data_IF_813367620496
#
_entry.id   IF_813367620496
#
_cell.length_a   1.000
_cell.length_b   1.000
_cell.length_c   1.000
_cell.angle_alpha   90.00
_cell.angle_beta   90.00
_cell.angle_gamma   90.00
#
_symmetry.space_group_name_H-M   'P 1'
#
loop_
_entity.id
_entity.type
_entity.pdbx_description
1 polymer ?
#
# COMPACT_ATOMS: atom_id res chain seq x y z
N UNK A 1 -29.08 -43.94 -10.17
CA UNK A 1 -29.65 -43.65 -11.54
C UNK A 1 -28.41 -42.61 -12.62
N UNK A 2 -27.80 -42.90 -13.14
CA UNK A 2 -26.43 -42.95 -13.67
C UNK A 2 -26.84 -41.57 -14.21
N UNK A 3 -26.02 -40.34 -14.58
CA UNK A 3 -26.13 -39.90 -15.95
C UNK A 3 -25.23 -39.82 -17.04
N UNK A 4 -26.16 -39.90 -17.67
CA UNK A 4 -25.27 -40.58 -19.01
C UNK A 4 -24.43 -39.56 -19.67
N UNK A 5 -23.30 -39.61 -19.88
CA UNK A 5 -22.39 -38.38 -20.68
C UNK A 5 -23.22 -38.37 -22.18
N UNK A 6 -22.48 -37.11 -22.43
CA UNK A 6 -22.34 -37.04 -24.27
C UNK A 6 -21.60 -37.72 -25.06
N UNK A 7 -21.85 -38.22 -26.02
CA UNK A 7 -21.06 -39.08 -26.85
C UNK A 7 -20.35 -38.57 -27.30
N UNK A 8 -19.22 -38.64 -28.27
CA UNK A 8 -18.56 -37.98 -29.35
C UNK A 8 -19.11 -37.34 -30.36
N UNK A 9 -20.13 -38.09 -30.75
CA UNK A 9 -20.96 -37.81 -32.01
C UNK A 9 -21.80 -36.26 -31.77
N UNK A 10 -21.95 -35.80 -30.15
CA UNK A 10 -23.07 -35.10 -29.92
C UNK A 10 -21.64 -33.73 -29.94
N UNK A 11 -20.35 -33.60 -29.82
CA UNK A 11 -19.24 -33.09 -29.62
C UNK A 11 -19.25 -32.57 -31.09
N UNK A 12 -18.94 -33.30 -32.17
CA UNK A 12 -18.81 -33.01 -33.18
C UNK A 12 -19.74 -32.28 -34.27
N UNK A 13 -20.89 -32.01 -33.51
CA UNK A 13 -22.09 -31.62 -34.28
C UNK A 13 -22.16 -30.33 -33.71
N UNK A 14 -21.35 -30.03 -32.94
CA UNK A 14 -21.57 -28.15 -32.20
C UNK A 14 -20.39 -27.47 -33.08
N UNK A 15 -19.34 -28.24 -33.41
CA UNK A 15 -17.99 -27.58 -34.15
C UNK A 15 -18.59 -26.98 -35.55
N UNK A 16 -19.21 -27.20 -36.29
CA UNK A 16 -19.59 -27.27 -37.69
C UNK A 16 -20.42 -26.07 -38.16
N UNK A 17 -20.56 -24.98 -36.95
CA UNK A 17 -20.95 -23.63 -37.34
C UNK A 17 -19.96 -22.08 -38.52
N UNK A 18 -18.66 -22.64 -38.24
CA UNK A 18 -17.59 -21.64 -38.38
C UNK A 18 -16.75 -22.19 -39.48
N UNK A 19 -17.55 -22.04 -40.46
CA UNK A 19 -16.23 -22.42 -41.86
C UNK A 19 -17.44 -22.76 -43.21
N UNK A 20 -18.02 -21.45 -43.16
CA UNK A 20 -18.56 -21.20 -44.57
C UNK A 20 -18.55 -19.76 -44.93
N UNK A 21 -17.28 -19.03 -45.11
CA UNK A 21 -17.41 -17.65 -45.67
C UNK A 21 -15.66 -17.42 -45.81
N UNK A 22 -15.59 -18.27 -47.37
CA UNK A 22 -14.58 -18.48 -47.99
C UNK A 22 -14.75 -18.74 -49.03
N UNK A 23 -15.85 -17.90 -50.18
CA UNK A 23 -15.83 -17.90 -51.69
C UNK A 23 -17.20 -16.42 -51.93
N UNK A 24 -16.65 -15.12 -51.98
CA UNK A 24 -17.14 -14.29 -52.63
C UNK A 24 -15.81 -12.83 -52.73
N UNK A 25 -15.72 -11.94 -54.23
CA UNK A 25 -14.70 -11.61 -54.06
C UNK A 25 -14.44 -10.63 -53.56
N UNK A 26 -13.79 -9.70 -54.23
CA UNK A 26 -13.58 -8.01 -53.90
C UNK A 26 -14.10 -6.94 -53.64
N UNK A 27 -15.20 -7.26 -53.31
CA UNK A 27 -16.07 -6.39 -52.80
C UNK A 27 -15.37 -5.53 -50.96
N UNK A 28 -15.39 -4.26 -51.48
CA UNK A 28 -15.27 -3.43 -50.38
C UNK A 28 -16.17 -3.63 -49.38
N UNK A 29 -15.67 -4.12 -48.19
CA UNK A 29 -16.58 -3.95 -47.05
C UNK A 29 -16.12 -2.93 -46.35
N UNK A 30 -16.68 -1.68 -45.64
CA UNK A 30 -16.72 -0.91 -45.14
C UNK A 30 -16.80 -1.40 -43.61
N UNK A 31 -15.51 -1.50 -43.09
CA UNK A 31 -16.03 -1.76 -41.40
C UNK A 31 -17.10 -1.24 -40.82
N UNK A 32 -18.26 -1.67 -40.67
CA UNK A 32 -19.77 -1.46 -40.41
C UNK A 32 -18.87 -1.26 -38.46
N UNK A 33 -18.92 -0.16 -38.32
CA UNK A 33 -18.53 0.33 -37.19
C UNK A 33 -18.83 -0.53 -35.84
N UNK A 34 -18.30 -1.14 -35.30
CA UNK A 34 -18.88 -1.67 -33.74
C UNK A 34 -18.86 -0.49 -33.11
N UNK A 35 -20.63 -0.14 -32.56
CA UNK A 35 -20.68 0.68 -32.04
C UNK A 35 -20.26 0.82 -31.02
N UNK A 36 -19.45 1.38 -30.65
CA UNK A 36 -18.41 1.95 -28.98
C UNK A 36 -20.18 2.11 -28.44
N UNK A 37 -20.17 1.65 -27.58
CA UNK A 37 -21.56 1.38 -26.29
C UNK A 37 -21.38 2.76 -25.81
N UNK A 38 -22.14 3.68 -26.51
CA UNK A 38 -22.02 5.52 -25.99
C UNK A 38 -21.94 4.96 -24.57
N UNK A 39 -20.73 5.89 -23.97
CA UNK A 39 -20.40 5.85 -22.76
C UNK A 39 -21.11 6.84 -21.77
N UNK A 40 -21.38 6.39 -20.93
CA UNK A 40 -22.68 7.35 -19.93
C UNK A 40 -21.81 8.43 -19.08
N UNK A 41 -20.28 8.13 -19.30
CA UNK A 41 -19.72 8.86 -18.16
C UNK A 41 -18.94 10.05 -19.26
N UNK A 42 -19.71 11.40 -18.67
CA UNK A 42 -19.42 12.70 -19.28
C UNK A 42 -18.72 13.45 -18.69
N UNK A 43 -17.88 14.17 -19.40
CA UNK A 43 -16.62 14.59 -19.26
C UNK A 43 -15.44 14.33 -18.46
N UNK A 44 -13.95 14.78 -18.31
CA UNK A 44 -12.96 13.60 -17.45
C UNK A 44 -13.07 13.36 -16.54
N UNK A 45 -12.83 12.16 -15.99
CA UNK A 45 -12.25 11.91 -14.63
C UNK A 45 -11.40 12.63 -14.01
N UNK A 46 -11.87 13.20 -12.58
CA UNK A 46 -10.61 13.89 -11.96
C UNK A 46 -10.87 13.34 -10.85
N UNK A 47 -9.28 13.45 -10.18
CA UNK A 47 -8.78 13.05 -9.19
C UNK A 47 -7.84 14.00 -7.99
N UNK A 48 -8.48 14.79 -7.17
CA UNK A 48 -7.59 15.00 -6.36
C UNK A 48 -6.58 14.43 -5.22
N UNK A 49 -5.56 14.48 -5.31
CA UNK A 49 -4.37 13.68 -4.63
C UNK A 49 -3.69 14.49 -4.18
N UNK A 50 -3.69 14.39 -2.76
CA UNK A 50 -2.88 14.86 -1.55
C UNK A 50 -1.94 13.89 -1.13
N UNK A 51 -0.60 14.65 -0.67
CA UNK A 51 0.42 14.50 -0.19
C UNK A 51 1.43 15.07 0.66
N UNK A 52 2.26 14.51 1.19
CA UNK A 52 3.35 15.71 1.80
C UNK A 52 4.48 15.83 0.94
N UNK A 53 4.58 17.21 0.78
CA UNK A 53 5.37 17.66 -0.47
C UNK A 53 6.51 18.58 -0.07
N UNK A 54 6.32 18.94 1.59
CA UNK A 54 7.44 19.83 1.79
C UNK A 54 7.86 19.11 3.37
N UNK A 55 8.90 19.68 3.73
CA UNK A 55 10.00 19.21 4.48
C UNK A 55 10.65 17.64 4.79
N UNK A 56 11.34 17.20 5.92
CA UNK A 56 11.93 16.13 6.16
C UNK A 56 11.22 14.67 5.21
N UNK A 57 10.05 14.69 4.73
CA UNK A 57 9.57 13.94 4.66
C UNK A 57 8.83 13.95 2.93
N UNK A 58 8.84 15.12 2.39
CA UNK A 58 8.77 15.37 0.77
C UNK A 58 9.44 14.32 -0.30
N UNK A 59 10.36 13.47 0.00
CA UNK A 59 10.88 12.50 -0.77
C UNK A 59 9.68 11.59 -1.17
N UNK A 60 8.84 10.91 0.34
CA UNK A 60 7.61 10.33 -0.13
C UNK A 60 6.33 10.82 -0.71
N UNK A 61 6.27 12.27 -0.91
CA UNK A 61 5.54 12.70 -1.76
C UNK A 61 6.01 12.71 -3.67
N UNK A 62 6.96 13.16 -3.74
CA UNK A 62 7.70 12.92 -4.74
C UNK A 62 7.54 11.58 -5.42
N UNK A 63 7.37 10.28 -4.64
CA UNK A 63 7.34 8.86 -4.99
C UNK A 63 6.06 8.63 -4.98
N UNK A 64 4.92 9.81 -4.79
CA UNK A 64 3.58 9.22 -4.62
C UNK A 64 3.20 10.19 -6.43
N UNK A 65 3.78 10.95 -6.36
CA UNK A 65 3.28 12.24 -7.60
C UNK A 65 4.39 11.17 -8.88
N UNK A 66 5.30 10.62 -8.96
CA UNK A 66 5.66 9.45 -9.80
C UNK A 66 4.77 8.59 -10.70
N UNK A 67 4.25 7.92 -9.49
CA UNK A 67 3.33 6.87 -9.83
C UNK A 67 2.33 7.03 -10.09
N UNK A 68 1.75 8.23 -9.23
CA UNK A 68 0.08 8.28 -10.14
C UNK A 68 0.28 9.23 -11.22
N UNK A 69 1.39 10.12 -11.41
CA UNK A 69 1.53 10.65 -13.11
C UNK A 69 1.80 10.33 -14.02
N UNK A 70 2.19 8.79 -13.67
CA UNK A 70 2.59 7.14 -14.80
C UNK A 70 1.46 7.08 -15.03
N UNK A 71 0.55 6.33 -14.24
CA UNK A 71 -0.86 5.64 -14.45
C UNK A 71 -1.88 7.02 -14.89
N UNK A 72 -1.49 8.40 -14.62
CA UNK A 72 -2.67 9.15 -15.36
C UNK A 72 -2.04 8.83 -17.02
N UNK A 73 -0.68 9.01 -17.27
CA UNK A 73 -0.40 8.98 -18.34
C UNK A 73 -0.57 7.96 -19.18
N UNK A 74 -0.24 6.24 -18.78
CA UNK A 74 -0.91 5.38 -19.23
C UNK A 74 -2.10 4.84 -19.46
N UNK A 75 -3.24 5.73 -18.65
CA UNK A 75 -4.74 5.55 -18.69
C UNK A 75 -4.86 6.29 -19.72
N UNK A 76 -4.58 7.35 -20.21
CA UNK A 76 -4.70 8.59 -21.20
C UNK A 76 -4.18 8.14 -22.57
N UNK A 77 -3.21 7.21 -22.57
CA UNK A 77 -2.79 6.68 -23.62
C UNK A 77 -3.28 5.76 -24.23
N UNK A 78 -4.05 5.23 -23.03
CA UNK A 78 -4.75 4.13 -23.12
C UNK A 78 -6.01 4.16 -23.66
N UNK A 79 -7.14 5.55 -24.02
CA UNK A 79 -8.02 5.40 -24.19
C UNK A 79 -8.96 6.19 -23.18
N UNK A 80 -8.28 6.70 -21.81
CA UNK A 80 -8.49 7.23 -21.24
C UNK A 80 -9.61 6.21 -19.84
N UNK A 81 -10.64 6.73 -18.98
CA UNK A 81 -11.62 5.90 -18.60
C UNK A 81 -12.57 6.04 -19.45
N UNK A 82 -13.50 4.80 -19.68
CA UNK A 82 -14.85 5.42 -20.65
C UNK A 82 -14.83 5.62 -21.76
N UNK A 83 -13.16 6.22 -22.09
CA UNK A 83 -13.29 7.15 -23.13
C UNK A 83 -12.69 8.75 -23.25
N UNK A 84 -13.13 8.93 -21.76
CA UNK A 84 -12.95 9.96 -20.94
C UNK A 84 -11.37 9.94 -20.94
N UNK A 85 -10.67 11.49 -20.51
CA UNK A 85 -9.33 11.73 -19.93
C UNK A 85 -9.43 12.03 -18.40
N UNK A 86 -8.13 11.11 -18.13
CA UNK A 86 -8.17 11.07 -16.14
C UNK A 86 -7.01 12.21 -16.39
N UNK A 87 -7.82 13.36 -15.38
CA UNK A 87 -6.97 14.42 -14.88
C UNK A 87 -6.78 14.27 -13.20
N UNK A 88 -5.42 14.98 -13.11
CA UNK A 88 -5.29 14.77 -11.28
C UNK A 88 -4.40 16.02 -11.24
N UNK A 89 -4.74 16.59 -10.00
CA UNK A 89 -4.08 17.72 -9.49
C UNK A 89 -3.82 17.56 -8.32
N UNK A 90 -2.38 17.50 -7.93
CA UNK A 90 -1.10 17.17 -6.52
C UNK A 90 -1.77 18.48 -5.78
N UNK A 91 -1.73 18.36 -4.52
CA UNK A 91 -1.40 19.37 -3.20
C UNK A 91 -0.81 18.55 -2.32
N UNK A 92 -0.08 19.58 -1.51
CA UNK A 92 0.35 19.42 -0.43
C UNK A 92 0.13 19.16 0.81
N UNK A 93 -0.27 18.32 1.55
CA UNK A 93 -1.03 17.34 2.53
C UNK A 93 -0.04 18.52 3.70
N UNK A 94 0.87 18.71 3.97
CA UNK A 94 1.81 19.34 4.96
C UNK A 94 1.87 18.49 6.04
N UNK A 95 0.95 17.55 6.16
CA UNK A 95 0.94 16.30 7.20
C UNK A 95 0.27 16.59 8.47
N UNK A 96 -0.53 18.10 8.05
CA UNK A 96 -1.68 18.48 9.25
C UNK A 96 -3.06 17.89 8.93
N UNK A 97 -3.86 17.66 9.64
CA UNK A 97 -5.21 17.43 9.42
C UNK A 97 -6.02 18.87 8.85
N UNK A 98 -5.79 19.98 9.44
CA UNK A 98 -6.34 20.88 9.01
C UNK A 98 -6.59 21.01 7.48
N UNK A 99 -4.86 21.42 6.75
CA UNK A 99 -4.65 21.00 4.84
C UNK A 99 -5.06 19.95 4.76
N UNK A 100 -5.01 18.95 4.98
CA UNK A 100 -5.39 17.91 4.54
C UNK A 100 -7.25 18.03 4.32
N UNK A 101 -8.27 18.30 5.03
CA UNK A 101 -9.40 18.68 5.18
C UNK A 101 -9.78 19.69 4.32
N UNK A 102 -8.90 21.17 4.40
CA UNK A 102 -8.97 22.30 3.22
C UNK A 102 -9.10 21.79 2.15
N UNK A 103 -7.96 20.86 1.49
CA UNK A 103 -7.32 20.30 0.78
C UNK A 103 -8.31 19.37 -0.28
N UNK A 104 -9.18 18.62 0.91
CA UNK A 104 -10.44 17.89 0.34
C UNK A 104 -11.54 19.26 0.19
N UNK A 105 -11.27 19.98 0.54
CA UNK A 105 -12.67 20.65 0.50
C UNK A 105 -12.82 21.69 -0.98
N UNK A 106 -11.76 22.08 -0.91
CA UNK A 106 -10.80 22.63 -2.32
C UNK A 106 -11.16 21.84 -3.79
N UNK A 107 -10.51 20.49 -3.74
CA UNK A 107 -10.48 19.31 -4.60
C UNK A 107 -12.28 19.31 -4.87
N UNK A 108 -13.20 19.22 -4.35
CA UNK A 108 -14.61 19.00 -4.38
C UNK A 108 -15.31 19.98 -4.46
N UNK A 109 -15.18 20.99 -3.76
CA UNK A 109 -15.94 22.60 -4.35
C UNK A 109 -15.94 23.53 -5.25
N UNK A 110 -14.33 23.50 -5.45
CA UNK A 110 -13.19 24.59 -6.36
C UNK A 110 -12.96 23.80 -7.77
N UNK A 111 -12.27 22.85 -7.41
CA UNK A 111 -11.88 22.13 -8.36
C UNK A 111 -12.40 21.10 -9.62
N UNK A 112 -13.82 20.80 -8.76
CA UNK A 112 -14.77 19.73 -8.82
C UNK A 112 -14.48 17.93 -9.17
N UNK A 113 -13.17 17.83 -8.44
CA UNK A 113 -13.29 16.18 -8.24
C UNK A 113 -14.35 15.46 -8.48
N UNK A 114 -14.17 14.50 -8.83
CA UNK A 114 -15.09 13.15 -8.57
C UNK A 114 -14.35 12.26 -7.63
N UNK A 115 -13.16 12.05 -7.30
CA UNK A 115 -12.56 11.22 -6.04
C UNK A 115 -11.37 11.69 -5.65
N UNK A 116 -10.87 11.41 -4.63
CA UNK A 116 -9.57 11.85 -3.62
C UNK A 116 -9.16 10.92 -3.47
N UNK A 117 -7.50 11.09 -3.73
CA UNK A 117 -6.40 9.87 -3.21
C UNK A 117 -5.42 10.43 -2.54
N UNK A 118 -4.33 9.76 -1.97
CA UNK A 118 -3.19 9.81 -1.00
C UNK A 118 -3.62 9.84 0.59
N UNK A 119 -3.34 10.83 0.98
CA UNK A 119 -2.78 10.77 2.50
C UNK A 119 -2.38 9.96 3.10
N UNK A 120 -1.03 10.57 4.04
CA UNK A 120 0.63 10.22 4.56
C UNK A 120 0.10 9.45 6.21
N UNK A 121 -0.54 10.41 6.57
CA UNK A 121 -0.52 10.25 8.33
C UNK A 121 -1.52 9.50 8.61
N UNK A 122 -1.52 8.78 9.28
CA UNK A 122 -3.20 8.04 10.58
C UNK A 122 -4.01 9.11 10.86
N UNK A 123 -3.38 10.57 11.48
CA UNK A 123 -4.08 11.67 11.79
C UNK A 123 -4.46 12.27 11.17
N UNK A 124 -4.45 12.49 10.14
CA UNK A 124 -5.04 12.55 8.40
C UNK A 124 -6.10 11.85 8.03
N UNK A 125 -6.06 10.92 7.88
CA UNK A 125 -6.37 10.00 7.75
C UNK A 125 -7.98 9.63 8.57
N UNK A 126 -7.67 9.48 9.87
CA UNK A 126 -8.81 9.26 10.79
C UNK A 126 -9.82 10.75 10.85
N UNK A 127 -8.98 11.95 10.47
CA UNK A 127 -9.74 13.31 10.39
C UNK A 127 -10.83 13.39 9.12
N UNK A 128 -10.07 13.03 7.77
CA UNK A 128 -11.12 13.02 6.61
C UNK A 128 -12.21 12.26 6.51
N UNK A 129 -11.82 10.61 7.20
CA UNK A 129 -13.17 9.99 7.20
C UNK A 129 -14.36 10.25 6.86
N UNK A 130 -14.54 11.33 8.38
CA UNK A 130 -16.11 11.57 8.70
C UNK A 130 -16.10 12.91 7.47
N UNK A 131 -15.47 13.82 6.89
CA UNK A 131 -15.61 14.78 6.04
C UNK A 131 -15.95 14.40 4.44
N UNK A 132 -15.20 12.84 4.35
CA UNK A 132 -15.22 12.38 3.24
C UNK A 132 -16.70 12.09 3.32
N UNK A 133 -17.49 11.79 4.30
CA UNK A 133 -18.99 10.93 4.45
C UNK A 133 -19.98 12.12 3.68
N UNK A 134 -19.71 13.55 4.34
CA UNK A 134 -20.05 14.88 4.19
C UNK A 134 -19.98 15.51 2.63
N UNK A 135 -18.74 15.49 1.92
CA UNK A 135 -18.40 15.71 0.93
C UNK A 135 -19.09 14.69 -0.21
N UNK A 136 -19.47 13.18 -0.17
CA UNK A 136 -19.93 12.14 -1.07
C UNK A 136 -18.80 12.42 -1.61
N UNK A 137 -17.64 12.07 -1.45
CA UNK A 137 -16.58 11.44 -2.77
C UNK A 137 -15.68 10.31 -2.41
N UNK A 138 -15.21 9.41 -2.89
CA UNK A 138 -14.36 8.37 -2.29
C UNK A 138 -13.12 9.14 -2.29
N UNK A 139 -12.48 8.39 -0.76
CA UNK A 139 -11.15 8.84 -0.58
C UNK A 139 -10.54 7.65 -1.08
N UNK A 140 -9.47 7.13 -1.70
CA UNK A 140 -8.39 6.14 -1.63
C UNK A 140 -7.16 6.39 -0.63
N UNK A 141 -7.06 5.85 0.17
CA UNK A 141 -6.10 5.75 1.24
C UNK A 141 -4.73 5.08 0.76
N UNK A 142 -4.11 6.16 0.27
CA UNK A 142 -2.34 5.14 -0.57
C UNK A 142 -1.17 5.03 0.35
N UNK A 143 -1.44 5.47 1.98
CA UNK A 143 -0.58 5.49 2.68
C UNK A 143 -0.70 5.12 4.29
N UNK A 144 -1.62 5.80 4.80
CA UNK A 144 -1.54 6.19 6.47
C UNK A 144 -2.41 4.50 6.78
N UNK A 145 -1.72 3.83 7.98
CA UNK A 145 -1.84 2.34 8.05
C UNK A 145 -2.91 1.99 8.81
N UNK A 146 -3.35 3.16 10.00
CA UNK A 146 -3.99 2.86 11.13
C UNK A 146 -5.36 2.26 10.60
N UNK A 147 -5.70 0.93 11.33
CA UNK A 147 -6.16 0.27 11.29
C UNK A 147 -7.61 0.31 11.89
N UNK A 148 -7.67 1.64 12.97
CA UNK A 148 -8.72 2.76 13.27
C UNK A 148 -9.79 3.14 11.80
N UNK A 149 -9.28 3.49 10.70
CA UNK A 149 -9.62 4.12 9.58
C UNK A 149 -10.56 3.14 9.07
N UNK A 150 -10.13 1.47 8.71
CA UNK A 150 -10.84 0.62 8.65
C UNK A 150 -12.14 0.21 9.23
N UNK A 151 -11.65 0.27 10.79
CA UNK A 151 -12.65 -0.72 11.77
C UNK A 151 -13.32 -0.65 12.20
N UNK A 152 -13.28 1.43 12.58
CA UNK A 152 -13.42 2.17 13.29
C UNK A 152 -14.81 3.20 12.09
N UNK A 153 -14.03 3.67 11.46
CA UNK A 153 -14.82 4.72 11.23
C UNK A 153 -15.47 3.78 9.48
N UNK A 154 -15.09 3.06 8.43
CA UNK A 154 -15.69 2.07 7.76
C UNK A 154 -16.44 1.15 8.27
N UNK A 155 -16.46 0.32 8.82
CA UNK A 155 -16.86 -1.22 9.44
C UNK A 155 -17.69 -0.61 10.23
N UNK A 156 -17.65 0.11 11.63
CA UNK A 156 -18.46 0.45 13.10
C UNK A 156 -19.36 1.25 12.38
N UNK A 157 -18.86 2.89 11.96
CA UNK A 157 -19.32 3.73 11.64
C UNK A 157 -20.12 3.98 10.37
N UNK A 158 -19.71 2.92 9.46
CA UNK A 158 -20.55 2.90 8.10
C UNK A 158 -20.04 3.92 7.46
N UNK A 159 -18.79 4.58 7.31
CA UNK A 159 -18.14 5.33 6.70
C UNK A 159 -17.71 4.74 5.29
N UNK A 160 -18.73 5.27 4.07
CA UNK A 160 -18.45 3.79 2.82
C UNK A 160 -17.58 4.81 1.80
N UNK A 161 -17.61 5.98 1.92
CA UNK A 161 -16.98 6.93 1.13
C UNK A 161 -15.03 6.58 1.03
N UNK A 162 -14.54 6.10 2.36
CA UNK A 162 -13.18 5.83 2.42
C UNK A 162 -12.47 4.08 1.86
N UNK A 163 -11.53 3.71 0.90
CA UNK A 163 -10.87 2.56 0.88
C UNK A 163 -9.51 2.66 1.26
N UNK A 164 -8.95 1.71 1.54
CA UNK A 164 -7.41 1.83 1.59
C UNK A 164 -6.97 1.09 0.91
N UNK A 165 -5.57 1.48 0.19
CA UNK A 165 -4.66 0.48 -1.61
C UNK A 165 -3.85 -0.11 -0.50
N UNK A 166 -3.32 0.34 0.51
CA UNK A 166 -1.89 -0.01 1.49
C UNK A 166 -2.48 -0.84 2.60
N UNK A 167 -1.22 -1.23 3.22
CA UNK A 167 -1.29 -2.21 4.28
C UNK A 167 -1.31 -1.73 5.60
N UNK A 168 -2.57 -2.09 6.05
CA UNK A 168 -2.69 -1.26 8.11
C UNK A 168 -1.69 -1.84 8.85
N UNK A 169 -1.84 -0.94 10.00
CA UNK A 169 -0.50 -1.83 10.97
C UNK A 169 -1.01 -3.03 11.26
N UNK A 170 -1.36 -3.69 11.33
CA UNK A 170 -1.36 -5.36 11.56
C UNK A 170 -0.47 -5.70 10.86
N UNK A 171 -0.35 -5.79 9.61
CA UNK A 171 0.92 -6.33 9.03
C UNK A 171 2.34 -5.72 9.09
N UNK A 172 2.78 -4.01 9.68
CA UNK A 172 3.90 -3.65 9.90
C UNK A 172 3.92 -4.26 11.44
N UNK A 173 2.48 -4.40 12.38
CA UNK A 173 3.44 -5.42 14.02
C UNK A 173 3.38 -6.59 13.74
N UNK A 174 2.26 -7.10 12.99
CA UNK A 174 1.60 -8.87 13.24
C UNK A 174 2.69 -9.45 12.42
N UNK A 175 3.42 -9.25 11.25
CA UNK A 175 4.07 -10.20 10.81
C UNK A 175 5.26 -10.05 10.85
N UNK A 176 5.65 -8.79 11.56
CA UNK A 176 7.49 -8.66 11.83
C UNK A 176 7.17 -9.51 13.41
N UNK A 177 6.18 -9.86 14.00
CA UNK A 177 6.00 -10.75 15.31
C UNK A 177 5.69 -12.05 14.68
N UNK A 178 5.32 -12.75 13.70
CA UNK A 178 5.72 -13.74 13.01
C UNK A 178 6.65 -14.21 12.46
N UNK A 179 7.57 -13.31 11.97
CA UNK A 179 8.70 -13.18 11.39
C UNK A 179 9.72 -13.70 12.85
N UNK A 180 9.57 -12.87 13.46
CA UNK A 180 10.68 -12.33 15.39
C UNK A 180 10.08 -13.50 15.90
N UNK A 181 9.24 -14.57 16.36
CA UNK A 181 8.66 -15.76 16.67
C UNK A 181 9.97 -16.91 16.59
N UNK A 182 10.27 -17.05 15.42
CA UNK A 182 11.62 -17.58 14.89
C UNK A 182 12.79 -17.70 15.19
N UNK A 183 13.23 -15.99 15.56
CA UNK A 183 14.53 -15.62 15.99
C UNK A 183 14.82 -16.14 17.09
N UNK A 184 16.50 -16.42 17.73
CA UNK A 184 17.26 -16.78 18.56
C UNK A 184 17.25 -16.10 19.88
N UNK A 185 16.21 -14.86 19.99
CA UNK A 185 16.04 -13.98 21.14
C UNK A 185 15.23 -13.85 21.72
N UNK A 186 15.25 -13.09 23.11
CA UNK A 186 14.29 -13.09 24.00
C UNK A 186 14.22 -11.57 24.68
N UNK A 187 14.56 -10.54 24.42
CA UNK A 187 14.11 -9.10 24.96
C UNK A 187 14.31 -8.43 23.79
N UNK A 188 13.41 -7.65 23.98
CA UNK A 188 12.75 -6.42 22.88
C UNK A 188 12.63 -5.16 23.12
N UNK A 189 12.76 -4.12 22.16
CA UNK A 189 12.97 -2.86 22.68
C UNK A 189 12.46 -1.74 21.50
N UNK A 190 11.60 -0.75 21.76
CA UNK A 190 11.94 0.22 20.48
C UNK A 190 11.91 1.22 20.56
N UNK A 191 12.60 1.51 19.32
CA UNK A 191 12.21 3.36 19.16
C UNK A 191 11.38 3.49 17.28
N UNK A 192 10.35 4.18 18.11
CA UNK A 192 8.89 4.20 17.19
C UNK A 192 8.65 5.86 17.26
N UNK A 193 7.88 6.71 16.43
CA UNK A 193 7.39 7.42 16.20
C UNK A 193 6.24 7.96 17.36
N UNK A 194 6.08 8.91 18.00
CA UNK A 194 5.47 9.61 19.09
C UNK A 194 3.96 9.61 18.47
N UNK A 195 3.21 8.80 17.95
CA UNK A 195 1.54 8.73 17.50
C UNK A 195 1.34 7.19 17.08
N UNK A 196 -0.49 7.81 16.90
CA UNK A 196 -0.99 6.57 16.64
C UNK A 196 -0.39 5.18 15.68
N UNK A 197 0.43 5.63 15.07
CA UNK A 197 1.25 4.52 13.71
C UNK A 197 1.99 3.86 14.77
N UNK A 198 2.98 4.96 14.88
CA UNK A 198 4.00 4.11 16.01
C UNK A 198 3.43 3.24 17.29
N UNK A 199 2.58 3.89 18.06
CA UNK A 199 1.51 3.03 18.91
C UNK A 199 0.97 2.10 19.12
N UNK A 200 0.65 1.98 17.80
CA UNK A 200 -0.47 0.57 17.39
C UNK A 200 0.62 -0.41 16.65
N UNK A 201 1.37 0.14 15.65
CA UNK A 201 2.35 -1.32 15.62
C UNK A 201 3.32 -1.65 16.62
N UNK A 202 3.72 -1.45 17.82
CA UNK A 202 4.80 -1.57 18.65
C UNK A 202 3.15 -2.34 19.57
N UNK A 203 2.48 -1.69 19.82
CA UNK A 203 1.59 -2.47 20.80
C UNK A 203 1.18 -3.99 20.18
N UNK A 204 0.78 -3.98 18.20
CA UNK A 204 0.60 -4.93 17.90
C UNK A 204 1.63 -6.33 17.55
N UNK A 205 3.12 -5.97 17.40
CA UNK A 205 4.43 -6.73 17.61
C UNK A 205 4.38 -7.21 18.96
N UNK A 206 4.26 -5.99 20.14
CA UNK A 206 4.70 -7.01 21.62
C UNK A 206 3.26 -7.95 21.76
N UNK A 207 1.98 -7.76 21.70
CA UNK A 207 1.23 -8.41 21.86
C UNK A 207 0.67 -9.73 21.38
N UNK A 208 1.40 -9.74 19.94
CA UNK A 208 1.11 -11.19 19.19
C UNK A 208 2.30 -11.74 19.51
N UNK A 209 4.05 -11.11 19.46
CA UNK A 209 5.08 -11.84 20.03
C UNK A 209 5.12 -12.79 21.48
N UNK A 210 4.32 -11.91 22.45
CA UNK A 210 4.09 -12.49 23.80
C UNK A 210 3.26 -13.79 23.52
N UNK A 211 1.65 -13.40 22.79
CA UNK A 211 1.85 -14.54 22.73
C UNK A 211 2.07 -15.78 22.15
N UNK A 212 2.73 -15.79 21.00
CA UNK A 212 3.42 -16.79 20.51
C UNK A 212 5.30 -16.92 21.02
N UNK A 213 5.47 -16.24 22.06
CA UNK A 213 6.63 -16.54 22.58
C UNK A 213 6.61 -15.92 23.86
N UNK A 214 5.88 -16.96 25.03
CA UNK A 214 5.76 -16.20 26.40
C UNK A 214 6.98 -16.26 27.14
N UNK A 215 8.56 -16.44 26.65
CA UNK A 215 9.39 -16.50 27.09
C UNK A 215 10.39 -14.99 26.78
N UNK A 216 9.99 -14.08 25.81
CA UNK A 216 10.12 -13.09 25.31
C UNK A 216 9.42 -11.71 26.39
N UNK A 217 10.40 -10.68 26.59
CA UNK A 217 10.03 -9.78 27.24
C UNK A 217 10.91 -8.17 26.20
N UNK A 218 9.86 -7.13 27.06
CA UNK A 218 10.16 -5.90 26.39
C UNK A 218 10.72 -4.78 27.14
N UNK A 219 11.88 -4.37 27.16
CA UNK A 219 12.84 -3.97 27.93
C UNK A 219 12.56 -1.98 27.89
N UNK A 220 12.41 -1.82 26.96
CA UNK A 220 12.36 -0.32 26.88
C UNK A 220 11.49 0.15 25.53
N UNK A 221 11.12 1.35 26.02
CA UNK A 221 9.92 1.88 24.78
C UNK A 221 10.94 3.64 24.77
N UNK A 222 11.21 3.89 23.50
CA UNK A 222 11.74 5.45 23.18
C UNK A 222 10.71 5.86 22.15
N UNK A 223 10.39 6.73 22.21
CA UNK A 223 9.06 7.33 21.46
C UNK A 223 9.45 8.56 20.76
N UNK A 224 9.74 8.65 19.62
CA UNK A 224 10.37 9.68 18.84
C UNK A 224 9.61 10.62 18.30
N UNK A 225 9.10 11.99 18.82
CA UNK A 225 8.64 13.12 18.08
C UNK A 225 8.12 13.24 16.44
N UNK A 226 7.03 13.56 16.31
CA UNK A 226 7.13 13.32 14.72
C UNK A 226 7.63 15.05 14.24
N UNK A 227 8.81 14.85 13.28
CA UNK A 227 9.87 15.88 12.83
C UNK A 227 11.34 15.70 13.28
N UNK A 228 11.61 14.44 14.44
CA UNK A 228 12.85 14.31 14.86
C UNK A 228 14.42 13.92 14.04
N UNK A 229 15.12 14.92 14.35
CA UNK A 229 16.38 15.33 13.60
C UNK A 229 17.46 14.46 14.56
N UNK A 230 17.39 14.93 15.70
CA UNK A 230 18.20 14.24 16.44
C UNK A 230 17.85 12.99 17.59
N UNK A 231 18.28 11.66 17.22
CA UNK A 231 17.98 9.97 17.79
C UNK A 231 18.61 9.94 18.60
N UNK A 232 19.70 10.68 19.28
CA UNK A 232 20.83 10.41 20.36
C UNK A 232 20.24 9.67 21.64
N UNK A 233 19.42 10.50 22.21
CA UNK A 233 18.88 10.44 23.31
C UNK A 233 17.96 8.93 23.15
N UNK A 234 17.52 8.86 22.15
CA UNK A 234 16.25 7.43 21.86
C UNK A 234 17.32 6.27 22.23
N UNK A 235 18.55 6.58 21.24
CA UNK A 235 19.42 5.44 20.89
C UNK A 235 20.01 4.89 22.41
N UNK A 236 20.60 6.31 23.16
CA UNK A 236 21.01 5.70 24.17
C UNK A 236 19.87 5.05 25.40
N UNK A 237 18.38 5.46 25.87
CA UNK A 237 17.96 4.55 26.33
C UNK A 237 17.57 3.34 25.80
N UNK A 238 17.97 2.75 24.75
CA UNK A 238 18.17 1.17 23.83
C UNK A 238 19.48 1.05 24.81
N UNK A 239 20.49 1.42 24.20
CA UNK A 239 21.53 0.93 24.12
C UNK A 239 21.78 0.94 25.78
N UNK A 240 21.08 1.29 26.98
CA UNK A 240 21.27 1.55 28.12
C UNK A 240 20.28 0.13 28.70
N UNK A 241 19.32 0.05 28.03
CA UNK A 241 18.61 -0.79 28.56
C UNK A 241 19.03 -2.46 27.72
N UNK A 242 19.87 -2.30 26.83
CA UNK A 242 20.40 -3.85 26.10
C UNK A 242 19.79 -5.11 26.33
N UNK A 243 18.68 -4.69 25.08
CA UNK A 243 17.66 -5.51 24.29
C UNK A 243 18.80 -6.37 23.18
N UNK A 244 18.29 -7.75 23.13
CA UNK A 244 19.17 -8.57 21.59
C UNK A 244 18.22 -8.31 20.97
N UNK A 245 16.53 -7.59 20.67
CA UNK A 245 16.29 -7.04 19.83
C UNK A 245 15.76 -5.50 19.51
N UNK A 246 15.77 -4.97 18.19
CA UNK A 246 15.38 -3.70 17.92
C UNK A 246 13.85 -3.55 17.12
N UNK A 247 13.18 -3.22 17.16
CA UNK A 247 11.75 -3.33 16.47
C UNK A 247 11.80 -1.79 16.17
N UNK A 248 11.83 -1.30 15.10
CA UNK A 248 11.38 0.08 14.87
C UNK A 248 10.45 0.54 13.43
N UNK A 249 9.35 1.31 13.74
CA UNK A 249 8.65 2.08 12.63
C UNK A 249 8.74 3.11 12.38
N UNK A 250 9.86 3.60 12.49
CA UNK A 250 10.05 5.15 12.02
C UNK A 250 10.12 4.97 10.55
N UNK A 251 10.15 5.99 9.61
CA UNK A 251 10.22 6.63 8.48
C UNK A 251 10.37 7.86 7.60
N UNK A 252 10.92 6.76 6.30
CA UNK A 252 11.45 8.30 5.56
C UNK A 252 12.95 8.82 6.45
N UNK A 253 13.03 9.74 6.04
CA UNK A 253 14.34 10.97 6.41
C UNK A 253 14.57 10.71 8.42
N UNK A 254 12.88 10.24 9.00
CA UNK A 254 13.35 9.76 10.48
C UNK A 254 14.32 8.30 10.41
N UNK A 255 14.10 7.54 10.09
CA UNK A 255 14.50 6.46 9.77
C UNK A 255 15.37 6.31 9.40
N UNK A 256 15.96 7.30 8.22
CA UNK A 256 17.79 7.47 8.03
C UNK A 256 18.39 8.03 8.36
N UNK A 257 17.69 9.38 9.52
CA UNK A 257 18.63 9.60 10.41
C UNK A 257 19.19 9.05 11.83
N UNK A 258 17.65 8.08 12.00
CA UNK A 258 18.00 6.93 13.75
C UNK A 258 19.23 5.73 12.45
N UNK A 259 18.97 5.72 11.33
CA UNK A 259 19.86 4.61 11.02
C UNK A 259 21.17 4.72 10.74
N UNK A 260 21.61 6.18 10.34
CA UNK A 260 22.79 7.02 10.52
C UNK A 260 23.47 7.09 11.93
N UNK A 261 22.87 7.55 12.80
CA UNK A 261 23.41 7.73 14.12
C UNK A 261 23.44 6.71 14.75
N UNK A 262 22.38 5.84 14.44
CA UNK A 262 22.72 4.48 15.61
C UNK A 262 23.91 3.61 15.23
N UNK A 263 24.08 3.78 13.81
CA UNK A 263 25.74 3.39 13.44
C UNK A 263 26.74 4.04 14.14
N UNK A 264 26.82 5.24 13.96
CA UNK A 264 27.99 6.12 14.42
C UNK A 264 28.08 5.95 16.25
N UNK A 265 26.80 5.66 17.17
CA UNK A 265 26.90 5.38 18.11
C UNK A 265 27.26 3.84 18.40
N UNK A 266 26.94 2.77 17.59
CA UNK A 266 27.41 1.77 17.62
C UNK A 266 26.39 0.74 18.15
N UNK A 267 24.88 1.08 18.30
CA UNK A 267 23.98 0.40 18.17
C UNK A 267 23.64 -1.00 17.50
N UNK A 268 23.86 -1.01 16.11
CA UNK A 268 23.95 -2.19 15.68
C UNK A 268 24.85 -3.35 15.47
N UNK A 269 26.00 -3.00 16.19
CA UNK A 269 27.11 -3.70 16.83
C UNK A 269 26.46 -4.51 18.33
N UNK A 270 25.44 -3.86 18.79
CA UNK A 270 24.93 -4.47 20.61
C UNK A 270 23.41 -4.82 20.18
N UNK A 271 22.98 -4.97 19.36
CA UNK A 271 21.73 -5.18 19.31
C UNK A 271 21.64 -6.44 18.58
N UNK A 272 21.52 -7.66 18.50
CA UNK A 272 21.67 -8.92 17.57
C UNK A 272 20.47 -8.81 16.60
N UNK A 273 19.64 -8.70 16.50
CA UNK A 273 18.25 -8.64 15.88
C UNK A 273 17.64 -7.17 15.22
N UNK A 274 17.58 -6.67 14.32
CA UNK A 274 16.92 -5.20 14.09
C UNK A 274 15.70 -5.41 13.01
N UNK A 275 14.81 -4.85 13.48
CA UNK A 275 13.33 -5.36 12.23
C UNK A 275 13.04 -3.75 12.31
N UNK A 276 12.45 -3.55 10.65
CA UNK A 276 12.06 -2.42 10.04
C UNK A 276 11.39 -2.56 9.20
N UNK A 277 9.60 -2.50 9.51
CA UNK A 277 8.79 -2.83 8.84
C UNK A 277 8.73 -1.92 7.56
N UNK A 278 9.26 -1.02 7.66
CA UNK A 278 9.21 -0.04 6.71
C UNK A 278 10.78 0.38 5.90
N UNK A 279 11.77 -0.43 6.21
CA UNK A 279 13.35 -0.42 6.01
C UNK A 279 13.31 -0.53 4.45
N UNK A 280 12.65 -1.53 3.89
CA UNK A 280 12.54 -1.44 2.31
C UNK A 280 11.98 -0.79 1.37
N UNK A 281 11.41 0.94 1.81
CA UNK A 281 11.47 1.74 1.10
C UNK A 281 11.90 2.44 0.28
N UNK A 282 12.06 2.44 -0.63
CA UNK A 282 12.97 3.08 -1.60
C UNK A 282 14.05 4.23 -1.36
N UNK A 283 13.23 5.28 -0.72
CA UNK A 283 13.46 6.85 -0.10
C UNK A 283 14.44 6.08 0.83
N UNK A 284 14.30 5.30 1.86
CA UNK A 284 15.20 5.05 3.00
C UNK A 284 16.54 4.08 2.10
N UNK A 285 15.90 3.36 1.38
CA UNK A 285 17.38 2.23 1.17
C UNK A 285 17.96 3.24 0.06
N UNK A 286 17.71 4.11 -0.80
CA UNK A 286 18.45 4.83 -1.71
C UNK A 286 19.01 6.20 -0.73
N UNK A 287 18.27 6.45 0.66
CA UNK A 287 19.05 7.60 1.49
C UNK A 287 19.82 6.81 2.13
N UNK A 288 20.01 5.98 2.68
CA UNK A 288 21.33 4.92 3.21
C UNK A 288 21.91 4.28 2.40
N UNK A 289 22.01 4.22 1.36
CA UNK A 289 22.73 3.61 0.13
C UNK A 289 23.48 1.93 0.84
N UNK A 290 24.85 2.01 0.58
CA UNK A 290 25.40 1.03 0.94
C UNK A 290 25.32 1.20 3.21
N UNK A 291 25.52 2.41 3.54
CA UNK A 291 24.93 2.18 5.21
C UNK A 291 24.28 2.07 5.80
N UNK A 292 23.10 1.39 4.95
CA UNK A 292 22.56 0.28 6.03
C UNK A 292 23.06 -0.91 6.21
N UNK A 293 23.43 -1.39 7.13
CA UNK A 293 23.78 -2.14 7.74
C UNK A 293 23.24 -3.47 7.43
N UNK A 294 24.01 -4.86 7.06
CA UNK A 294 23.60 -6.13 6.48
C UNK A 294 23.02 -7.17 7.68
N UNK A 295 22.53 -7.88 7.38
CA UNK A 295 21.70 -8.84 8.54
C UNK A 295 20.80 -7.66 9.33
N UNK A 296 20.13 -6.93 8.74
CA UNK A 296 18.31 -5.86 9.12
C UNK A 296 17.63 -6.54 8.83
N UNK A 297 16.57 -7.09 9.11
CA UNK A 297 15.47 -7.65 8.89
C UNK A 297 14.65 -6.20 8.09
N UNK A 298 14.17 -5.97 6.97
CA UNK A 298 13.40 -5.19 6.13
C UNK A 298 12.66 -5.81 5.97
N UNK A 299 11.06 -5.03 5.21
CA UNK A 299 9.95 -5.23 4.88
C UNK A 299 9.72 -3.62 4.53
N UNK A 300 9.13 -3.78 3.42
CA UNK A 300 8.23 -3.07 2.45
C UNK A 300 6.53 -2.95 1.77
N UNK A 301 5.47 -2.42 2.10
CA UNK A 301 4.43 -2.54 2.26
C UNK A 301 4.47 -3.22 0.35
N UNK A 302 5.34 -2.67 -0.47
CA UNK A 302 5.33 -2.83 -1.95
C UNK A 302 7.48 -3.17 -1.92
N UNK A 303 7.68 -3.88 -2.41
CA UNK A 303 9.26 -4.32 -2.56
C UNK A 303 9.45 -4.52 -4.43
N UNK A 304 10.07 -3.69 -4.76
CA UNK A 304 10.49 -3.55 -6.25
C UNK A 304 10.95 -4.80 -6.55
N UNK A 305 11.34 -5.65 -5.85
CA UNK A 305 12.14 -7.13 -6.50
C UNK A 305 11.27 -8.14 -5.85
N UNK A 306 9.65 -8.01 -5.71
CA UNK A 306 8.73 -9.12 -5.49
C UNK A 306 7.38 -8.03 -5.90
N UNK A 307 6.44 -8.95 -6.35
CA UNK A 307 6.49 -10.38 -6.52
C UNK A 307 7.42 -10.21 -7.80
N UNK A 308 8.10 -11.92 -7.90
CA UNK A 308 8.66 -12.26 -9.10
C UNK A 308 8.31 -12.56 -10.28
N UNK A 309 7.29 -11.64 -10.89
CA UNK A 309 6.52 -12.10 -11.92
C UNK A 309 6.84 -10.96 -13.13
N UNK A 310 6.32 -10.94 -13.95
CA UNK A 310 6.06 -10.29 -15.84
C UNK A 310 6.11 -8.73 -14.92
N UNK A 311 4.87 -8.69 -14.67
CA UNK A 311 3.99 -7.33 -14.14
C UNK A 311 4.79 -6.99 -13.70
N UNK A 312 5.00 -6.91 -12.64
CA UNK A 312 5.87 -6.17 -11.56
C UNK A 312 7.33 -5.69 -12.71
N UNK A 313 8.32 -7.03 -13.37
CA UNK A 313 9.24 -6.46 -13.57
C UNK A 313 9.29 -5.02 -14.81
N UNK A 314 7.97 -5.94 -15.55
CA UNK A 314 7.54 -4.69 -16.59
C UNK A 314 7.25 -3.20 -16.04
N UNK A 315 6.90 -3.10 -15.11
CA UNK A 315 6.25 -1.93 -14.34
C UNK A 315 7.84 -1.16 -13.47
N UNK A 316 8.21 -1.96 -13.07
CA UNK A 316 9.48 -1.50 -12.00
C UNK A 316 10.53 -1.20 -13.49
N UNK A 317 10.71 -1.64 -14.80
CA UNK A 317 11.52 -1.29 -15.83
C UNK A 317 11.10 -0.20 -16.54
N UNK A 318 9.89 0.13 -16.61
CA UNK A 318 9.35 1.22 -17.16
C UNK A 318 9.33 2.37 -16.53
N UNK A 319 9.34 2.37 -15.26
CA UNK A 319 9.01 3.31 -13.94
C UNK A 319 10.47 3.41 -14.25
N UNK A 320 11.82 2.80 -13.40
CA UNK A 320 13.07 2.94 -13.24
C UNK A 320 13.88 3.96 -14.60
N UNK A 321 13.34 3.40 -15.89
CA UNK A 321 13.49 4.01 -17.24
C UNK A 321 13.00 5.04 -17.24
N UNK A 322 11.82 5.92 -16.66
CA UNK A 322 11.47 7.21 -16.71
C UNK A 322 12.03 7.90 -15.82
N UNK A 323 11.97 7.44 -14.27
CA UNK A 323 12.18 8.47 -13.12
C UNK A 323 14.03 8.11 -13.07
N UNK A 324 14.75 7.45 -13.36
CA UNK A 324 15.98 6.84 -12.65
C UNK A 324 15.62 6.74 -11.37
N UNK A 325 15.01 6.66 -10.69
CA UNK A 325 14.64 5.58 -9.51
C UNK A 325 13.68 3.98 -9.85
N UNK A 326 13.96 3.55 -8.71
CA UNK A 326 13.22 2.57 -8.42
C UNK A 326 12.02 2.61 -7.50
N UNK A 327 10.62 1.68 -8.09
CA UNK A 327 9.57 3.00 -7.31
C UNK A 327 9.44 2.38 -5.79
N UNK A 328 9.25 2.82 -5.42
CA UNK A 328 8.43 2.50 -3.85
C UNK A 328 6.83 2.19 -3.68
N UNK A 329 6.65 1.67 -2.45
CA UNK A 329 5.53 1.08 -2.03
C UNK A 329 4.25 2.27 -2.19
N UNK A 330 4.64 3.55 -1.67
CA UNK A 330 3.91 4.70 -2.30
C UNK A 330 3.48 5.15 -3.82
N UNK A 331 4.78 4.60 -4.70
CA UNK A 331 4.46 4.90 -6.13
C UNK A 331 3.40 3.78 -6.46
N UNK A 332 3.44 2.84 -6.07
CA UNK A 332 2.66 1.47 -6.54
C UNK A 332 1.32 1.93 -6.11
N UNK A 333 1.05 1.94 -4.84
CA UNK A 333 -0.27 2.59 -4.49
C UNK A 333 -0.75 3.37 -4.78
N UNK A 334 -0.14 4.68 -5.45
CA UNK A 334 -0.56 5.64 -6.13
C UNK A 334 -0.84 5.50 -7.66
N UNK A 335 0.13 4.44 -8.21
CA UNK A 335 -0.37 4.04 -9.26
C UNK A 335 -1.22 2.75 -9.34
N UNK A 336 -1.50 2.20 -8.78
CA UNK A 336 -2.57 1.52 -8.20
C UNK A 336 -3.98 1.62 -8.38
N UNK A 337 -4.07 2.81 -7.63
CA UNK A 337 -4.94 3.74 -7.39
C UNK A 337 -6.11 4.38 -8.65
N UNK A 338 -5.04 4.51 -9.23
CA UNK A 338 -5.75 5.18 -10.49
C UNK A 338 -6.17 4.05 -11.57
N UNK A 339 -5.82 3.24 -11.67
CA UNK A 339 -6.46 1.55 -12.14
C UNK A 339 -7.69 1.14 -11.39
N UNK A 340 -7.83 1.42 -10.03
CA UNK A 340 -8.92 0.59 -9.26
C UNK A 340 -10.12 1.97 -9.71
N UNK A 341 -9.36 3.25 -9.57
CA UNK A 341 -10.79 4.17 -9.66
C UNK A 341 -11.38 4.05 -11.38
N UNK A 342 -10.26 3.55 -12.30
CA UNK A 342 -10.69 3.33 -14.02
C UNK A 342 -11.22 2.30 -13.68
N UNK A 343 -11.44 1.07 -13.34
CA UNK A 343 -11.82 -0.09 -13.35
C UNK A 343 -12.94 -0.23 -12.83
N UNK A 344 -13.25 0.78 -11.93
CA UNK A 344 -14.77 0.84 -10.63
C UNK A 344 -15.60 1.91 -11.62
N UNK A 345 -14.64 3.11 -12.00
CA UNK A 345 -15.65 3.86 -12.98
C UNK A 345 -15.95 2.98 -14.21
N UNK A 346 -15.30 2.18 -14.71
CA UNK A 346 -15.82 1.51 -15.98
C UNK A 346 -16.64 0.06 -15.49
N UNK A 347 -16.86 -0.81 -14.91
CA UNK A 347 -17.62 -1.23 -14.35
C UNK A 347 -19.04 -0.64 -13.98
N UNK A 348 -18.98 0.66 -13.29
CA UNK A 348 -20.25 1.54 -12.59
C UNK A 348 -20.64 1.80 -14.13
N UNK A 349 -20.13 2.43 -14.76
CA UNK A 349 -20.60 3.14 -16.23
C UNK A 349 -21.20 4.44 -15.56
N UNK A 350 -20.37 5.27 -14.53
CA UNK A 350 -20.71 6.22 -13.63
C UNK A 350 -19.92 6.59 -13.49
N UNK A 351 -19.56 8.16 -12.53
CA UNK A 351 -18.73 8.56 -11.74
C UNK A 351 -19.53 8.82 -10.33
N UNK A 352 -20.94 8.55 -10.55
CA UNK A 352 -21.37 8.59 -9.19
C UNK A 352 -20.72 7.49 -8.09
N UNK A 353 -20.87 8.22 -7.00
CA UNK A 353 -20.36 8.17 -5.71
C UNK A 353 -20.63 6.67 -5.24
N UNK A 354 -21.89 6.64 -5.07
CA UNK A 354 -23.04 5.37 -4.80
C UNK A 354 -22.29 4.19 -5.75
N UNK A 355 -22.56 4.06 -6.99
CA UNK A 355 -22.11 3.53 -8.29
C UNK A 355 -20.27 3.04 -7.97
N UNK A 356 -19.50 3.79 -7.79
CA UNK A 356 -18.06 3.44 -7.58
C UNK A 356 -18.08 2.91 -6.46
N UNK A 357 -18.58 3.03 -5.27
CA UNK A 357 -18.67 2.46 -3.76
C UNK A 357 -18.70 1.06 -4.18
N UNK A 358 -20.20 0.23 -4.58
CA UNK A 358 -20.65 -0.89 -5.40
C UNK A 358 -19.49 -1.88 -6.00
N UNK A 359 -19.08 -0.87 -6.79
CA UNK A 359 -18.04 -1.46 -7.80
C UNK A 359 -16.33 -1.48 -7.41
N UNK A 360 -16.31 -0.80 -6.31
CA UNK A 360 -14.77 -1.25 -5.31
C UNK A 360 -15.09 -2.23 -4.82
N UNK A 361 -16.35 -2.48 -3.48
CA UNK A 361 -16.53 -3.48 -3.15
C UNK A 361 -16.29 -4.95 -2.84
N UNK A 362 -15.13 -5.51 -3.11
CA UNK A 362 -15.14 -7.22 -3.89
C UNK A 362 -14.41 -6.79 -4.77
N UNK A 363 -13.88 -5.53 -5.35
CA UNK A 363 -13.11 -5.93 -6.39
C UNK A 363 -11.68 -6.62 -5.93
N UNK A 364 -11.25 -7.52 -7.12
CA UNK A 364 -10.65 -7.82 -7.39
C UNK A 364 -9.31 -7.07 -8.56
N UNK A 365 -8.26 -6.48 -7.71
CA UNK A 365 -7.19 -5.61 -9.31
C UNK A 365 -6.12 -6.29 -9.07
N UNK A 366 -5.47 -6.54 -10.24
CA UNK A 366 -4.17 -7.17 -10.69
C UNK A 366 -3.53 -5.73 -10.80
N UNK A 367 -2.12 -5.82 -10.17
CA UNK A 367 -1.45 -4.60 -9.25
C UNK A 367 0.19 -5.17 -9.79
N UNK A 368 0.74 -4.17 -9.75
CA UNK A 368 2.98 -4.80 -9.89
C UNK A 368 2.84 -5.45 -8.89
N UNK A 369 2.45 -5.30 -7.16
CA UNK A 369 1.89 -5.66 -5.79
C UNK A 369 1.08 -6.93 -5.93
N UNK A 370 0.87 -7.76 -7.29
CA UNK A 370 0.14 -8.89 -7.38
C UNK A 370 -1.38 -8.54 -7.20
N UNK A 371 -2.24 -9.37 -7.42
CA UNK A 371 -3.46 -9.14 -7.10
C UNK A 371 -3.94 -9.00 -5.62
N UNK A 372 -4.70 -7.79 -6.02
CA UNK A 372 -5.04 -7.31 -4.93
C UNK A 372 -6.71 -6.69 -4.95
N UNK A 373 -7.79 -7.28 -3.79
CA UNK A 373 -8.68 -7.62 -3.34
C UNK A 373 -9.28 -6.67 -1.88
N UNK A 374 -10.45 -5.47 -2.31
CA UNK A 374 -11.09 -4.72 -1.85
C UNK A 374 -11.78 -5.72 -0.89
N UNK A 375 -11.64 -5.87 0.39
CA UNK A 375 -12.90 -6.35 1.33
C UNK A 375 -13.91 -5.41 1.42
N UNK A 376 -15.03 -5.86 1.43
CA UNK A 376 -16.46 -5.37 1.28
C UNK A 376 -17.29 -4.46 2.63
N UNK A 377 -16.59 -5.43 3.77
CA UNK A 377 -16.63 -5.33 5.02
C UNK A 377 -16.14 -3.69 5.32
N UNK A 378 -15.21 -3.66 4.67
CA UNK A 378 -14.19 -2.71 5.63
C UNK A 378 -13.32 -1.83 4.92
N UNK A 379 -13.33 -2.02 3.50
CA UNK A 379 -12.79 -1.66 2.10
C UNK A 379 -11.26 -1.08 2.11
N UNK A 380 -10.34 -2.48 2.91
CA UNK A 380 -9.24 -2.87 2.91
C UNK A 380 -8.90 -3.49 1.95
N UNK A 381 -8.01 -3.18 0.89
CA UNK A 381 -7.44 -3.87 -0.13
C UNK A 381 -6.33 -5.09 0.48
N UNK A 382 -6.44 -6.16 0.02
CA UNK A 382 -5.44 -7.41 1.17
C UNK A 382 -4.56 -7.84 0.18
N UNK A 383 -3.41 -7.90 0.45
CA UNK A 383 -1.75 -8.61 -0.33
C UNK A 383 -1.19 -8.83 0.51
N UNK A 384 0.21 -9.81 0.41
CA UNK A 384 0.91 -10.31 1.11
C UNK A 384 2.30 -9.42 1.04
N UNK A 385 2.87 -9.48 1.94
CA UNK A 385 4.27 -8.36 2.46
C UNK A 385 5.59 -9.26 2.32
N UNK A 386 6.55 -9.42 1.69
CA UNK A 386 7.91 -9.83 2.00
C UNK A 386 8.41 -8.86 3.11
N UNK A 387 9.25 -9.96 3.95
CA UNK A 387 10.37 -9.66 4.57
C UNK A 387 11.55 -10.25 4.56
N UNK A 388 13.07 -9.29 4.87
CA UNK A 388 14.09 -10.40 4.39
C UNK A 388 14.95 -9.66 5.40
N UNK A 389 16.29 -10.02 5.20
CA UNK A 389 17.33 -9.99 5.43
C UNK A 389 18.10 -8.82 4.31
N UNK A 390 18.67 -7.81 5.26
CA UNK A 390 19.56 -6.53 3.84
C UNK A 390 20.60 -7.11 3.41
N UNK A 391 21.16 -6.89 2.36
CA UNK A 391 22.54 -7.94 1.97
C UNK A 391 22.96 -7.20 0.69
N UNK A 392 24.05 -6.81 0.63
CA UNK A 392 24.95 -6.17 -0.25
C UNK A 392 24.59 -6.97 -1.87
N UNK A 393 24.03 -5.83 -3.06
CA UNK A 393 24.19 -6.37 -4.12
C UNK A 393 25.04 -5.60 -5.51
N UNK A 394 26.42 -6.28 -6.35
CA UNK A 394 26.49 -4.96 -7.27
C UNK A 394 25.74 -4.27 -8.22
N UNK A 395 24.66 -5.15 -8.36
CA UNK A 395 23.76 -4.39 -9.30
C UNK A 395 23.36 -3.07 -8.88
N UNK A 396 23.30 -3.00 -7.53
CA UNK A 396 22.57 -1.67 -6.64
C UNK A 396 22.62 -0.75 -5.95
N UNK A 397 22.96 0.55 -5.99
CA UNK A 397 23.87 1.80 -5.35
C UNK A 397 23.48 1.75 -3.65
N UNK A 398 22.41 0.20 -3.21
CA UNK A 398 22.43 1.00 -2.11
C UNK A 398 22.04 -0.89 -1.55
N UNK A 399 22.06 -1.28 -0.46
CA UNK A 399 21.32 -2.38 -0.02
C UNK A 399 20.24 -3.41 -0.65
N UNK A 400 19.99 -4.21 -0.77
CA UNK A 400 18.52 -4.85 -1.29
C UNK A 400 18.21 -5.89 0.50
N UNK A 401 16.75 -6.13 -0.05
CA UNK A 401 16.14 -7.52 0.72
C UNK A 401 16.75 -8.54 -0.04
N UNK A 402 17.41 -9.76 0.66
CA UNK A 402 17.45 -10.53 0.32
C UNK A 402 16.30 -11.41 0.02
N UNK A 403 16.94 -13.00 0.46
CA UNK A 403 16.16 -13.99 0.28
C UNK A 403 14.85 -13.61 0.84
N UNK A 404 13.46 -13.15 0.65
CA UNK A 404 12.06 -12.85 1.29
C UNK A 404 11.01 -13.68 1.96
N UNK A 405 10.61 -13.64 3.07
CA UNK A 405 10.21 -14.35 3.42
C UNK A 405 8.39 -13.95 3.43
N UNK A 406 7.74 -14.50 2.84
CA UNK A 406 6.43 -13.74 2.66
C UNK A 406 5.28 -13.95 3.65
N UNK A 407 4.65 -13.36 4.41
CA UNK A 407 4.06 -13.65 5.53
C UNK A 407 2.80 -13.10 4.59
N UNK A 408 1.57 -14.05 4.52
CA UNK A 408 -0.04 -14.12 3.71
C UNK A 408 -0.53 -12.99 4.25
N UNK A 409 -0.92 -12.17 3.21
CA UNK A 409 -2.40 -10.97 3.85
C UNK A 409 -3.03 -11.59 5.09
N UNK A 410 -4.00 -13.05 4.87
CA UNK A 410 -4.79 -13.63 5.28
C UNK A 410 -4.84 -13.63 7.26
N UNK A 411 -2.79 -14.29 6.77
CA UNK A 411 -2.30 -14.42 8.42
C UNK A 411 -1.88 -13.34 8.93
N UNK A 412 -2.27 -11.84 8.38
CA UNK A 412 -1.57 -10.20 8.86
C UNK A 412 -3.13 -9.77 9.17
N UNK A 413 -4.16 -9.90 8.69
CA UNK A 413 -5.44 -9.15 8.63
C UNK A 413 -5.96 -9.60 9.57
N UNK A 414 -7.04 -8.95 10.45
CA UNK A 414 -7.86 -8.84 11.46
C UNK A 414 -9.29 -9.23 10.52
N UNK A 415 -10.11 -10.08 10.68
CA UNK A 415 -11.21 -10.75 9.81
C UNK A 415 -12.42 -9.65 10.82
N UNK A 416 -12.90 -8.94 9.54
CA UNK A 416 -14.97 -8.40 10.60
C UNK A 416 -15.25 -10.00 10.58
N UNK A 417 -16.77 -9.78 11.99
CA UNK A 417 -16.46 -8.48 12.85
C UNK A 417 -15.17 -8.73 13.89
N UNK A 418 -14.40 -7.43 13.95
CA UNK A 418 -13.18 -7.22 14.74
C UNK A 418 -13.94 -7.27 16.25
N UNK A 419 -13.60 -8.54 16.72
CA UNK A 419 -14.28 -8.40 17.93
C UNK A 419 -13.05 -8.66 19.19
N UNK A 420 -13.40 -7.13 19.74
CA UNK A 420 -12.53 -6.63 20.56
C UNK A 420 -11.17 -6.13 19.93
N UNK A 421 -10.50 -5.03 21.04
CA UNK A 421 -9.40 -4.17 20.43
C UNK A 421 -8.58 -4.86 19.21
N UNK A 422 -8.22 -4.31 18.49
CA UNK A 422 -6.97 -4.44 17.33
C UNK A 422 -5.51 -5.07 17.79
N UNK A 423 -5.67 -5.02 18.85
CA UNK A 423 -4.55 -5.44 19.69
C UNK A 423 -4.14 -6.79 19.74
N UNK A 424 -5.63 -7.21 19.66
CA UNK A 424 -5.60 -9.23 19.69
C UNK A 424 -5.17 -9.85 18.55
N UNK A 425 -4.53 -10.78 18.43
CA UNK A 425 -4.07 -11.26 17.58
C UNK A 425 -5.51 -12.30 17.01
N UNK A 426 -5.25 -11.98 15.10
CA UNK A 426 -6.60 -12.84 14.43
C UNK A 426 -6.90 -14.15 14.79
N UNK A 427 -5.69 -14.38 14.90
CA UNK A 427 -5.54 -15.88 15.02
C UNK A 427 -4.93 -16.50 16.16
N UNK A 428 -6.13 -17.44 16.80
CA UNK A 428 -5.89 -18.73 17.19
C UNK A 428 -5.14 -20.02 16.11
N UNK A 429 -4.48 -20.22 16.43
CA UNK A 429 -3.32 -21.52 15.96
C UNK A 429 -4.35 -22.51 15.90
#
# INVERSE_FOLDING_TARGET
MAKKGMSRRQFMKAGLLTAAAAALGPGVLKPTGLWAAETKIKGPVKVGYQTVMSGTLAGYGEFHKMGAQMAVEEINAAGGIGGVKLEMELRDSTLKAPDAIQNARYFVDSWGADFLAGVDSSGQALALAPVMAELDRVLMVTHAATEKLTEEHVFKNGVRQVFRMVTPTYQDGYAAAIVAKDLPIKTWATISPKYEYGFTCWEMFKSTLAALRPDVTFTAESWAPFGTTDFRSHINTIMDAKPEGLYSVEWAGELITMVKQGQQAGLFKQVKEVMLPVGAAMDVLEGLGQELPDNIWVSGRYYFLYPTNQANNDWVGRFHKRWQHYPAYVSEAAYSTMYAFKKAVEAAGSKDTKAVIGALEGMSLDTPAGTRVFRKEDHQAMYDVPWGLTKSDPKYPFKIMGKQVVVPALACFARPPFDGPASKPPFKS
#
